data_IF_401058582452
#
_entry.id   IF_401058582452
#
_cell.length_a   1.000
_cell.length_b   1.000
_cell.length_c   1.000
_cell.angle_alpha   90.00
_cell.angle_beta   90.00
_cell.angle_gamma   90.00
#
_symmetry.space_group_name_H-M   'P 1'
#
loop_
_entity.id
_entity.type
_entity.pdbx_description
1 polymer ?
#
# COMPACT_ATOMS: atom_id res chain seq x y z
N UNK A 1 -33.71 -95.54 23.02
CA UNK A 1 -32.36 -94.36 23.33
C UNK A 1 -32.67 -93.31 24.09
N UNK A 2 -32.36 -92.83 24.84
CA UNK A 2 -32.44 -91.98 25.86
C UNK A 2 -32.17 -90.55 25.24
N UNK A 3 -33.00 -89.46 25.20
CA UNK A 3 -32.66 -88.26 24.23
C UNK A 3 -32.70 -86.73 25.40
N UNK A 4 -32.32 -85.89 24.82
CA UNK A 4 -31.62 -84.87 26.00
C UNK A 4 -32.61 -83.85 26.80
N UNK A 5 -33.52 -84.02 25.64
CA UNK A 5 -34.89 -83.18 26.03
C UNK A 5 -36.24 -84.09 25.43
N UNK A 6 -37.28 -84.39 26.28
CA UNK A 6 -38.32 -85.18 25.79
C UNK A 6 -39.60 -84.03 26.75
N UNK A 7 -40.95 -84.04 26.09
CA UNK A 7 -42.11 -83.77 26.08
C UNK A 7 -42.58 -84.09 27.29
N UNK A 8 -43.74 -83.52 28.06
CA UNK A 8 -44.39 -84.05 28.90
C UNK A 8 -45.26 -85.10 28.57
N UNK A 9 -45.54 -85.72 27.32
CA UNK A 9 -46.48 -86.73 26.65
C UNK A 9 -45.38 -87.63 26.68
N UNK A 10 -43.86 -87.74 26.26
CA UNK A 10 -43.21 -88.77 26.44
C UNK A 10 -42.83 -89.26 27.55
N UNK A 11 -42.48 -88.30 28.73
CA UNK A 11 -41.73 -88.70 30.27
C UNK A 11 -43.32 -89.27 30.75
N UNK A 12 -44.48 -89.17 30.40
CA UNK A 12 -45.50 -89.57 31.05
C UNK A 12 -45.35 -91.20 30.72
N UNK A 13 -44.60 -91.37 29.49
CA UNK A 13 -44.74 -92.72 28.55
C UNK A 13 -43.47 -93.32 28.92
N UNK A 14 -42.23 -93.08 29.85
CA UNK A 14 -40.74 -93.91 30.34
C UNK A 14 -42.02 -94.52 31.81
N UNK A 15 -40.61 -95.52 31.56
CA UNK A 15 -41.13 -96.82 33.01
C UNK A 15 -40.38 -95.66 33.92
N UNK A 16 -40.65 -96.06 35.27
CA UNK A 16 -40.19 -95.15 36.50
C UNK A 16 -38.64 -94.90 36.61
N UNK A 17 -38.30 -95.95 36.37
CA UNK A 17 -36.64 -96.14 36.54
C UNK A 17 -35.92 -94.90 35.81
N UNK A 18 -36.57 -94.90 34.14
CA UNK A 18 -36.16 -93.85 32.99
C UNK A 18 -36.45 -92.29 33.39
N UNK A 19 -38.44 -92.30 34.28
CA UNK A 19 -38.28 -91.56 34.66
C UNK A 19 -37.02 -90.16 35.49
N UNK A 20 -37.17 -91.06 36.53
CA UNK A 20 -36.10 -91.03 37.53
C UNK A 20 -34.13 -90.41 37.07
N UNK A 21 -34.57 -90.13 36.04
CA UNK A 21 -33.03 -89.44 35.04
C UNK A 21 -33.48 -88.32 34.29
N UNK A 22 -34.36 -87.93 34.40
CA UNK A 22 -34.92 -86.75 34.23
C UNK A 22 -35.48 -85.66 35.19
N UNK A 23 -34.96 -83.95 34.99
CA UNK A 23 -35.34 -83.21 35.67
C UNK A 23 -36.59 -82.38 34.83
N UNK A 24 -37.10 -81.83 35.32
CA UNK A 24 -38.23 -80.43 34.95
C UNK A 24 -37.33 -79.75 34.53
N UNK A 25 -37.23 -79.17 33.04
CA UNK A 25 -36.61 -78.16 32.37
C UNK A 25 -37.22 -77.19 31.89
N UNK A 26 -37.22 -76.04 31.56
CA UNK A 26 -38.77 -75.26 30.89
C UNK A 26 -39.73 -76.02 31.14
N UNK A 27 -40.27 -75.86 29.92
CA UNK A 27 -41.93 -76.65 29.46
C UNK A 27 -41.67 -78.21 29.13
N UNK A 28 -40.36 -78.83 29.83
CA UNK A 28 -40.67 -80.69 29.38
C UNK A 28 -39.47 -80.59 29.95
N UNK A 29 -38.69 -81.72 29.70
CA UNK A 29 -38.17 -83.06 31.08
C UNK A 29 -36.75 -83.26 30.19
N UNK A 30 -35.69 -83.05 31.00
CA UNK A 30 -33.91 -82.94 30.69
C UNK A 30 -33.23 -84.14 31.44
N UNK A 31 -32.41 -84.89 30.65
CA UNK A 31 -31.81 -85.78 31.44
C UNK A 31 -30.98 -85.18 32.92
N UNK A 32 -30.93 -86.04 33.86
CA UNK A 32 -30.07 -85.25 34.63
C UNK A 32 -28.99 -86.01 33.89
N UNK A 33 -27.57 -85.55 33.51
CA UNK A 33 -26.12 -85.88 33.54
C UNK A 33 -25.27 -85.07 34.75
N UNK A 34 -24.49 -85.83 35.64
CA UNK A 34 -23.71 -85.14 36.17
C UNK A 34 -22.38 -84.63 35.53
N UNK A 35 -22.36 -83.56 35.60
CA UNK A 35 -20.89 -83.02 34.96
C UNK A 35 -21.19 -82.23 33.82
N UNK A 36 -22.56 -82.11 33.68
CA UNK A 36 -22.41 -80.94 32.45
C UNK A 36 -23.28 -79.49 32.89
N UNK A 37 -22.46 -78.67 32.89
CA UNK A 37 -23.41 -77.03 33.27
C UNK A 37 -23.95 -76.93 32.19
N UNK A 38 -25.12 -76.27 33.02
CA UNK A 38 -26.87 -75.73 32.07
C UNK A 38 -25.51 -74.65 31.20
N UNK A 39 -25.61 -75.34 29.87
CA UNK A 39 -25.53 -73.79 28.88
C UNK A 39 -25.88 -72.59 28.72
N UNK A 40 -26.74 -72.48 29.45
CA UNK A 40 -27.47 -70.73 30.05
C UNK A 40 -26.17 -69.79 30.16
N UNK A 41 -25.02 -70.74 30.70
CA UNK A 41 -23.61 -69.18 31.68
C UNK A 41 -23.23 -69.73 30.28
N UNK A 42 -22.96 -70.87 29.79
CA UNK A 42 -22.11 -70.71 28.40
C UNK A 42 -22.83 -69.42 27.26
N UNK A 43 -23.80 -69.24 27.50
CA UNK A 43 -24.64 -68.55 26.64
C UNK A 43 -25.07 -67.04 27.04
N UNK A 44 -24.91 -66.91 28.11
CA UNK A 44 -24.53 -65.89 28.82
C UNK A 44 -23.37 -64.76 28.50
N UNK A 45 -22.25 -65.90 28.94
CA UNK A 45 -20.83 -65.77 28.04
C UNK A 45 -20.95 -64.86 27.29
N UNK A 46 -21.11 -65.78 26.81
CA UNK A 46 -20.91 -65.19 24.96
C UNK A 46 -21.57 -64.28 24.73
N UNK A 47 -22.98 -63.79 25.23
CA UNK A 47 -23.22 -63.38 24.84
C UNK A 47 -22.57 -61.92 25.30
N UNK A 48 -22.01 -61.65 26.43
CA UNK A 48 -21.67 -60.97 27.08
C UNK A 48 -20.68 -60.23 26.14
N UNK A 49 -19.63 -61.48 26.21
CA UNK A 49 -18.30 -60.93 25.04
C UNK A 49 -18.70 -60.72 23.96
N UNK A 50 -19.82 -60.86 23.26
CA UNK A 50 -19.88 -60.12 21.64
C UNK A 50 -20.41 -59.00 22.15
N UNK A 51 -21.04 -58.18 23.15
CA UNK A 51 -21.48 -57.09 23.77
C UNK A 51 -20.24 -55.79 23.87
N UNK A 52 -19.45 -56.70 24.59
CA UNK A 52 -17.86 -56.36 25.14
C UNK A 52 -16.91 -56.35 23.75
N UNK A 53 -17.17 -56.80 22.59
CA UNK A 53 -15.98 -56.94 21.07
C UNK A 53 -17.07 -55.99 20.16
N UNK A 54 -18.66 -55.75 20.51
CA UNK A 54 -19.38 -54.84 19.38
C UNK A 54 -18.75 -53.84 20.30
N UNK A 55 -18.74 -53.31 21.65
CA UNK A 55 -18.63 -51.86 22.02
C UNK A 55 -17.17 -51.40 21.97
N UNK A 56 -15.83 -52.09 22.33
CA UNK A 56 -14.83 -51.91 21.81
C UNK A 56 -14.68 -51.69 20.60
N UNK A 57 -15.31 -52.42 19.15
CA UNK A 57 -15.29 -52.25 18.14
C UNK A 57 -15.82 -50.51 17.69
N UNK A 58 -17.07 -50.20 18.76
CA UNK A 58 -17.48 -48.96 17.95
C UNK A 58 -16.32 -47.58 18.93
N UNK A 59 -16.27 -48.16 20.33
CA UNK A 59 -15.57 -47.30 20.32
C UNK A 59 -13.81 -46.81 20.21
N UNK A 60 -13.49 -48.10 18.66
CA UNK A 60 -12.16 -47.83 18.23
C UNK A 60 -12.62 -47.34 16.78
N UNK A 61 -13.64 -47.31 16.36
CA UNK A 61 -14.31 -46.69 15.11
C UNK A 61 -14.28 -45.21 15.50
N UNK A 62 -15.23 -44.94 16.94
CA UNK A 62 -15.20 -43.47 17.07
C UNK A 62 -13.77 -42.64 17.29
N UNK A 63 -12.95 -43.61 18.12
CA UNK A 63 -11.47 -43.02 17.56
C UNK A 63 -10.82 -42.53 16.61
N UNK A 64 -11.00 -43.49 16.08
CA UNK A 64 -10.58 -43.46 14.49
C UNK A 64 -11.07 -41.99 13.44
N UNK A 65 -12.78 -41.87 13.71
CA UNK A 65 -13.42 -41.28 13.31
C UNK A 65 -13.21 -39.58 13.68
N UNK A 66 -12.81 -39.27 15.42
CA UNK A 66 -12.29 -38.01 15.91
C UNK A 66 -10.75 -37.65 15.31
N UNK A 67 -9.90 -38.55 15.75
CA UNK A 67 -8.73 -38.47 14.98
C UNK A 67 -8.31 -37.65 13.69
N UNK A 68 -9.22 -38.70 12.38
CA UNK A 68 -9.41 -38.32 11.41
C UNK A 68 -9.77 -37.07 11.52
N UNK A 69 -11.09 -37.09 12.30
CA UNK A 69 -11.76 -35.14 11.93
C UNK A 69 -10.36 -33.97 12.32
N UNK A 70 -10.32 -34.32 13.75
CA UNK A 70 -8.70 -33.84 14.12
C UNK A 70 -7.62 -33.33 12.89
N UNK A 71 -7.45 -33.97 12.21
CA UNK A 71 -6.04 -33.95 11.57
C UNK A 71 -6.58 -33.21 10.70
N UNK A 72 -8.06 -33.21 9.51
CA UNK A 72 -8.54 -32.62 8.73
C UNK A 72 -8.45 -31.00 9.15
N UNK A 73 -9.60 -31.05 10.02
CA UNK A 73 -9.14 -29.14 11.25
C UNK A 73 -7.79 -28.77 11.05
N UNK A 74 -6.99 -29.67 11.39
CA UNK A 74 -5.64 -29.26 11.79
C UNK A 74 -4.93 -28.94 10.44
N UNK A 75 -5.29 -29.92 9.35
CA UNK A 75 -4.81 -29.60 8.20
C UNK A 75 -5.44 -28.55 7.44
N UNK A 76 -6.82 -28.12 7.44
CA UNK A 76 -7.40 -26.80 7.22
C UNK A 76 -7.05 -25.41 7.68
N UNK A 77 -6.65 -25.30 9.10
CA UNK A 77 -6.38 -24.54 9.41
C UNK A 77 -4.72 -24.26 9.09
N UNK A 78 -4.21 -25.07 9.17
CA UNK A 78 -2.57 -24.59 8.70
C UNK A 78 -2.77 -24.22 6.80
N UNK A 79 -3.78 -24.74 6.35
CA UNK A 79 -3.86 -24.09 4.98
C UNK A 79 -4.35 -22.77 4.90
N UNK A 80 -5.13 -22.36 5.88
CA UNK A 80 -5.80 -21.15 6.26
C UNK A 80 -5.36 -20.18 6.79
N UNK A 81 -3.91 -20.84 7.54
CA UNK A 81 -3.19 -20.00 8.65
C UNK A 81 -1.65 -19.74 7.12
N UNK A 82 -1.31 -20.51 6.10
CA UNK A 82 -1.11 -19.87 4.98
C UNK A 82 -1.11 -19.26 4.11
N UNK A 83 -2.10 -19.20 3.92
CA UNK A 83 -3.04 -18.57 2.94
C UNK A 83 -3.15 -17.02 3.29
N UNK A 84 -3.74 -16.92 4.88
CA UNK A 84 -3.60 -15.47 5.58
C UNK A 84 -1.87 -14.88 5.40
N UNK A 85 -0.76 -16.11 5.79
CA UNK A 85 0.30 -15.09 6.03
C UNK A 85 0.63 -14.46 4.49
N UNK A 86 0.96 -15.94 3.33
CA UNK A 86 0.75 -15.43 2.26
C UNK A 86 -0.04 -13.79 2.17
N UNK A 87 -1.11 -13.75 2.37
CA UNK A 87 -1.58 -12.52 1.59
C UNK A 87 -1.45 -11.39 2.27
N UNK A 88 -1.37 -11.46 3.72
CA UNK A 88 -0.43 -10.02 4.14
C UNK A 88 0.88 -9.59 4.00
N UNK A 89 2.03 -10.99 3.78
CA UNK A 89 3.04 -10.62 3.36
C UNK A 89 2.73 -9.71 1.21
N UNK A 90 2.21 -10.10 0.71
CA UNK A 90 1.76 -9.30 -0.17
C UNK A 90 1.53 -8.40 -0.21
N UNK A 91 0.17 -7.90 0.76
CA UNK A 91 -0.03 -6.51 1.38
C UNK A 91 0.77 -5.56 1.67
N UNK A 92 1.99 -6.59 2.76
CA UNK A 92 2.97 -5.36 3.03
C UNK A 92 4.40 -5.06 2.02
N UNK A 93 4.46 -6.01 0.98
CA UNK A 93 4.94 -4.97 -0.33
C UNK A 93 4.26 -4.21 -1.07
N UNK A 94 3.33 -4.68 -1.42
CA UNK A 94 2.76 -3.69 -1.87
C UNK A 94 2.37 -2.59 -1.57
N UNK A 95 2.02 -2.12 0.05
CA UNK A 95 2.21 -1.26 0.40
C UNK A 95 3.79 -0.43 0.51
N UNK A 96 4.33 -0.98 1.13
CA UNK A 96 5.83 -0.58 1.17
C UNK A 96 6.28 -0.22 -0.42
N UNK A 97 5.99 -0.79 -1.90
CA UNK A 97 5.77 -0.31 -2.98
C UNK A 97 5.37 0.95 -3.22
N UNK A 98 4.26 0.88 -2.57
CA UNK A 98 3.66 2.32 -2.86
C UNK A 98 4.11 3.54 -1.74
N UNK A 99 4.68 2.96 -0.92
CA UNK A 99 5.05 3.94 0.05
C UNK A 99 6.39 4.82 -0.39
N UNK A 100 7.42 3.72 -0.95
CA UNK A 100 8.39 3.95 -1.68
C UNK A 100 8.04 4.76 -2.97
N UNK A 101 7.24 4.73 -3.92
CA UNK A 101 6.95 5.63 -4.92
C UNK A 101 6.13 6.46 -4.54
N UNK A 102 5.46 6.90 -3.47
CA UNK A 102 4.96 8.05 -2.97
C UNK A 102 6.16 9.29 -2.28
N UNK A 103 7.21 8.32 -1.62
CA UNK A 103 8.38 8.69 -1.22
C UNK A 103 9.01 9.42 -2.41
N UNK A 104 9.65 9.04 -3.36
CA UNK A 104 10.12 9.41 -4.55
C UNK A 104 9.46 10.41 -5.56
N UNK A 105 7.58 10.09 -5.71
CA UNK A 105 6.77 11.17 -6.14
C UNK A 105 7.16 12.31 -5.14
N UNK A 106 7.23 12.51 -4.01
CA UNK A 106 7.59 13.64 -3.03
C UNK A 106 9.04 14.45 -3.73
N UNK A 107 10.08 13.65 -3.16
CA UNK A 107 11.11 13.99 -3.45
C UNK A 107 11.02 14.65 -4.44
N UNK A 108 10.94 13.80 -6.09
CA UNK A 108 11.27 14.62 -7.37
C UNK A 108 10.14 15.55 -7.41
N UNK A 109 9.26 15.75 -6.50
CA UNK A 109 8.22 17.32 -7.09
C UNK A 109 9.02 18.32 -6.01
N UNK A 110 9.44 18.06 -4.85
CA UNK A 110 10.09 19.39 -4.17
C UNK A 110 11.80 19.46 -4.80
N UNK A 111 12.43 18.84 -5.73
CA UNK A 111 13.37 18.80 -6.08
C UNK A 111 13.14 19.64 -7.07
N UNK A 112 11.92 19.33 -8.27
CA UNK A 112 11.40 20.26 -9.78
C UNK A 112 11.01 21.23 -9.01
N UNK A 113 9.95 21.64 -7.83
CA UNK A 113 10.11 22.83 -7.50
C UNK A 113 11.23 23.57 -7.16
N UNK A 114 12.19 23.41 -6.83
CA UNK A 114 13.48 23.85 -6.28
C UNK A 114 14.07 24.34 -7.13
N UNK A 115 13.91 23.63 -8.56
CA UNK A 115 14.94 23.53 -9.76
C UNK A 115 14.27 24.70 -10.80
N UNK A 116 12.98 25.16 -10.61
CA UNK A 116 12.49 25.45 -11.18
C UNK A 116 11.86 26.89 -10.87
N UNK A 117 12.26 27.07 -8.93
CA UNK A 117 12.53 28.11 -8.26
C UNK A 117 13.62 29.01 -8.63
N UNK A 118 14.76 28.26 -8.91
CA UNK A 118 16.36 28.52 -9.16
C UNK A 118 16.09 28.95 -10.62
N UNK A 119 15.68 28.72 -11.90
CA UNK A 119 15.37 28.74 -13.23
C UNK A 119 14.60 29.95 -13.96
N UNK A 120 13.84 30.50 -12.51
CA UNK A 120 12.56 31.53 -13.34
C UNK A 120 13.57 32.30 -13.12
N UNK A 121 14.11 32.78 -12.17
CA UNK A 121 14.99 34.46 -11.90
C UNK A 121 16.18 34.40 -13.19
N UNK A 122 16.36 33.37 -14.08
CA UNK A 122 17.66 33.18 -14.91
C UNK A 122 17.07 33.94 -16.00
N UNK A 123 16.20 33.50 -16.71
CA UNK A 123 15.31 33.40 -18.27
C UNK A 123 13.55 33.84 -18.68
N UNK A 124 13.14 34.40 -18.85
CA UNK A 124 12.05 34.69 -19.38
C UNK A 124 11.14 33.45 -20.25
N UNK A 125 10.59 32.98 -19.88
CA UNK A 125 10.26 31.55 -20.36
C UNK A 125 8.80 32.10 -21.74
N UNK A 126 8.39 33.28 -21.67
CA UNK A 126 7.70 33.93 -22.97
C UNK A 126 8.66 34.22 -24.07
N UNK A 127 10.14 34.71 -23.83
CA UNK A 127 10.84 34.77 -24.81
C UNK A 127 11.32 33.82 -26.20
N UNK A 128 11.79 34.05 -27.27
CA UNK A 128 11.77 33.27 -28.55
C UNK A 128 12.94 32.30 -27.59
N UNK A 129 12.54 30.71 -27.72
CA UNK A 129 12.96 29.64 -27.38
C UNK A 129 13.30 29.40 -26.21
N UNK A 130 12.51 30.41 -25.08
CA UNK A 130 12.77 30.80 -23.32
C UNK A 130 12.23 28.95 -23.14
N UNK A 131 11.22 28.46 -23.56
CA UNK A 131 10.60 27.37 -22.68
C UNK A 131 11.65 26.34 -22.86
N UNK A 132 12.57 26.01 -24.04
CA UNK A 132 13.36 25.02 -24.38
C UNK A 132 14.70 25.29 -23.59
N UNK A 133 14.85 26.45 -23.58
CA UNK A 133 16.35 26.89 -22.56
C UNK A 133 15.57 26.77 -20.83
N UNK A 134 14.92 27.04 -20.53
CA UNK A 134 14.35 26.79 -19.48
C UNK A 134 14.56 25.29 -18.86
N UNK A 135 13.50 24.35 -19.81
CA UNK A 135 13.69 22.74 -19.44
C UNK A 135 15.13 22.26 -19.35
N UNK A 136 15.74 22.92 -20.17
CA UNK A 136 17.99 22.26 -20.40
C UNK A 136 18.51 22.93 -18.60
N UNK A 137 18.34 24.36 -18.19
CA UNK A 137 18.53 24.55 -17.52
C UNK A 137 18.08 24.01 -15.83
N UNK A 138 16.85 23.68 -16.05
CA UNK A 138 15.83 23.26 -14.79
C UNK A 138 16.40 21.83 -15.09
N UNK A 139 16.42 20.73 -15.72
CA UNK A 139 17.29 19.70 -15.66
C UNK A 139 18.81 19.66 -15.39
N UNK A 140 19.55 20.78 -15.87
CA UNK A 140 21.30 20.57 -14.88
C UNK A 140 20.74 21.17 -13.47
N UNK A 141 20.10 21.95 -13.24
CA UNK A 141 20.02 22.61 -11.98
C UNK A 141 19.50 20.90 -10.85
N UNK A 142 18.65 20.57 -11.75
CA UNK A 142 17.97 19.12 -10.62
C UNK A 142 19.25 18.01 -10.66
N UNK A 143 20.30 18.34 -11.29
CA UNK A 143 21.63 17.20 -10.65
C UNK A 143 22.41 17.44 -9.32
N UNK A 144 21.99 19.38 -9.01
CA UNK A 144 22.44 19.57 -8.16
C UNK A 144 21.87 19.71 -6.89
N UNK A 145 20.11 19.63 -7.09
CA UNK A 145 19.46 19.35 -6.31
C UNK A 145 19.20 17.91 -5.62
N UNK A 146 18.97 17.26 -4.32
CA UNK A 146 18.99 16.15 -3.56
C UNK A 146 17.89 16.06 -2.63
N UNK A 147 16.92 15.57 -2.27
CA UNK A 147 16.06 15.19 -1.42
C UNK A 147 16.49 14.57 -0.19
N UNK A 148 17.29 15.16 0.63
CA UNK A 148 17.66 14.55 2.16
C UNK A 148 17.04 13.83 3.10
N UNK A 149 16.66 13.43 4.22
CA UNK A 149 16.03 13.24 4.91
C UNK A 149 15.08 14.78 5.85
N UNK A 150 16.56 15.37 6.22
CA UNK A 150 16.39 16.66 6.39
C UNK A 150 15.95 17.65 5.68
N UNK A 151 15.66 17.51 4.11
CA UNK A 151 14.63 18.12 3.53
C UNK A 151 15.65 18.69 1.99
N UNK A 152 15.75 19.46 0.98
CA UNK A 152 15.83 19.91 0.26
C UNK A 152 17.73 20.50 0.53
N UNK A 153 18.45 19.67 0.11
CA UNK A 153 19.98 19.86 -0.43
C UNK A 153 20.56 20.42 -1.25
N UNK A 154 20.86 21.58 -1.52
CA UNK A 154 21.74 21.44 -2.94
C UNK A 154 23.65 21.76 -2.86
N UNK A 155 24.07 20.61 -3.64
CA UNK A 155 25.30 19.97 -3.81
C UNK A 155 25.88 21.04 -5.15
N UNK A 156 27.26 21.97 -4.70
CA UNK A 156 28.52 22.30 -5.88
C UNK A 156 28.28 21.02 -6.80
N UNK A 157 29.28 21.14 -7.85
CA UNK A 157 29.78 20.34 -8.49
C UNK A 157 31.01 19.64 -7.68
N UNK A 158 31.99 20.58 -6.72
CA UNK A 158 32.50 20.03 -6.05
C UNK A 158 32.36 19.29 -4.55
N UNK A 159 31.10 19.22 -4.38
CA UNK A 159 30.23 18.64 -3.60
C UNK A 159 30.38 19.42 -1.88
N UNK A 160 29.90 21.04 -2.46
CA UNK A 160 30.02 21.96 -1.08
C UNK A 160 28.51 21.71 -1.21
N UNK A 161 28.32 22.13 0.02
CA UNK A 161 26.67 22.67 0.48
C UNK A 161 26.32 24.12 -0.24
N UNK A 162 25.49 23.99 -1.05
CA UNK A 162 25.23 25.75 -2.04
C UNK A 162 23.67 26.38 -1.90
N UNK A 163 23.17 27.05 -1.71
CA UNK A 163 22.12 27.74 -1.59
C UNK A 163 21.56 27.83 -3.04
N UNK A 164 20.14 28.43 -3.37
CA UNK A 164 19.98 28.78 -4.64
C UNK A 164 20.38 29.50 -5.38
N UNK A 165 20.96 30.60 -4.90
CA UNK A 165 21.42 31.52 -4.92
C UNK A 165 22.82 31.51 -5.95
N UNK A 166 23.74 30.71 -5.04
CA UNK A 166 24.85 30.29 -5.69
C UNK A 166 24.77 28.96 -6.93
N UNK A 167 23.87 28.32 -6.98
CA UNK A 167 23.64 27.51 -7.86
C UNK A 167 23.07 28.43 -9.10
N UNK A 168 22.11 29.28 -8.97
CA UNK A 168 21.91 30.36 -9.96
C UNK A 168 22.65 30.94 -10.57
N UNK A 169 24.10 31.57 -9.93
CA UNK A 169 25.32 32.10 -10.20
C UNK A 169 26.00 30.90 -11.48
N UNK A 170 26.41 29.97 -10.82
CA UNK A 170 26.61 28.78 -11.36
C UNK A 170 26.61 28.25 -12.38
N UNK A 171 25.03 28.47 -12.91
CA UNK A 171 24.26 28.12 -13.89
C UNK A 171 24.62 29.10 -15.01
N UNK A 172 24.25 30.62 -14.50
CA UNK A 172 24.55 31.59 -15.59
C UNK A 172 25.98 31.41 -16.08
N UNK A 173 26.78 31.42 -15.00
CA UNK A 173 28.15 31.21 -15.55
C UNK A 173 28.52 30.60 -16.54
N UNK A 174 28.42 28.84 -16.36
CA UNK A 174 28.61 27.82 -16.94
C UNK A 174 27.61 27.75 -18.00
N UNK A 175 26.31 28.35 -18.72
CA UNK A 175 25.01 28.12 -19.56
C UNK A 175 24.72 29.39 -19.71
N UNK A 176 25.94 30.66 -20.24
CA UNK A 176 25.51 31.63 -20.75
C UNK A 176 24.55 31.95 -21.51
N UNK A 177 24.80 30.98 -22.61
CA UNK A 177 23.41 31.03 -23.53
C UNK A 177 22.59 30.77 -23.02
N UNK A 178 22.40 29.91 -22.24
CA UNK A 178 20.61 29.78 -21.61
C UNK A 178 19.78 30.61 -21.36
N UNK A 179 21.11 31.28 -20.01
CA UNK A 179 20.83 32.24 -19.40
C UNK A 179 20.02 33.86 -20.38
N UNK A 180 19.13 34.72 -19.74
CA UNK A 180 18.76 35.72 -20.60
C UNK A 180 19.88 37.19 -20.04
N UNK A 181 20.85 37.01 -20.94
CA UNK A 181 21.19 38.43 -20.48
C UNK A 181 20.98 39.13 -19.84
N UNK A 182 22.46 39.73 -18.66
CA UNK A 182 21.25 40.09 -17.63
C UNK A 182 21.06 41.40 -18.07
N UNK A 183 19.78 41.79 -17.13
CA UNK A 183 18.40 42.26 -17.43
C UNK A 183 19.32 43.85 -16.87
N UNK A 184 20.51 43.95 -16.75
CA UNK A 184 21.21 45.52 -16.67
C UNK A 184 21.47 46.03 -18.25
N UNK A 185 20.31 46.55 -18.47
CA UNK A 185 20.59 47.87 -19.47
C UNK A 185 21.35 47.74 -20.63
N UNK A 186 21.63 46.84 -20.79
CA UNK A 186 22.33 46.54 -22.06
C UNK A 186 21.85 46.49 -23.38
N UNK A 187 21.44 47.82 -23.56
CA UNK A 187 20.33 48.29 -25.01
C UNK A 187 19.89 49.61 -24.50
N UNK A 188 20.51 50.53 -24.49
CA UNK A 188 19.64 51.87 -24.04
C UNK A 188 20.43 52.21 -25.88
N UNK A 189 20.17 51.93 -27.22
CA UNK A 189 20.18 52.69 -28.26
C UNK A 189 18.52 53.82 -27.68
N UNK A 190 19.12 54.95 -28.20
CA UNK A 190 17.97 56.20 -27.83
C UNK A 190 16.94 56.17 -28.76
N UNK A 191 16.30 54.92 -28.74
CA UNK A 191 15.18 54.92 -29.57
C UNK A 191 14.30 56.13 -29.71
N UNK A 192 14.36 57.22 -30.21
CA UNK A 192 13.10 58.02 -30.67
C UNK A 192 11.73 57.27 -30.05
N UNK A 193 11.55 58.08 -29.29
CA UNK A 193 10.16 57.56 -29.21
C UNK A 193 9.60 59.49 -28.41
N UNK A 194 8.61 59.81 -29.76
CA UNK A 194 8.47 61.34 -29.55
C UNK A 194 7.64 62.07 -28.35
N UNK A 195 8.44 62.48 -27.91
CA UNK A 195 7.96 63.73 -26.97
C UNK A 195 8.79 65.19 -27.95
N UNK A 196 7.57 65.59 -28.30
CA UNK A 196 8.21 66.96 -29.31
C UNK A 196 9.32 67.76 -28.12
N UNK A 197 10.81 67.92 -28.77
CA UNK A 197 11.13 68.44 -28.12
C UNK A 197 11.19 70.08 -28.42
N UNK A 198 11.01 70.84 -27.70
CA UNK A 198 10.19 72.59 -27.26
C UNK A 198 11.41 72.94 -27.45
N UNK A 199 11.84 73.28 -28.51
CA UNK A 199 12.88 73.84 -28.94
C UNK A 199 13.10 75.18 -28.69
N UNK A 200 11.87 76.14 -28.29
CA UNK A 200 11.80 77.05 -27.97
C UNK A 200 12.07 77.40 -26.32
N UNK A 201 12.68 78.31 -26.04
CA UNK A 201 12.84 79.06 -24.60
C UNK A 201 11.60 79.56 -24.08
N UNK A 202 11.27 79.53 -22.94
CA UNK A 202 9.79 80.36 -22.32
C UNK A 202 9.44 81.73 -23.14
N UNK A 203 11.21 82.81 -23.44
CA UNK A 203 10.47 83.68 -23.64
C UNK A 203 10.24 83.81 -25.36
N UNK A 204 10.49 82.36 -25.77
CA UNK A 204 10.32 82.84 -27.29
C UNK A 204 8.80 82.47 -27.62
N UNK A 205 7.90 81.77 -26.23
CA UNK A 205 6.73 80.86 -26.63
C UNK A 205 5.76 82.20 -26.05
N UNK A 206 4.29 82.15 -26.98
CA UNK A 206 3.59 83.28 -27.00
C UNK A 206 2.65 82.44 -25.74
N UNK A 207 1.51 83.77 -25.13
CA UNK A 207 0.75 83.00 -24.28
C UNK A 207 -0.51 81.74 -24.45
N UNK A 208 -0.73 81.81 -26.05
CA UNK A 208 -1.18 80.84 -26.41
C UNK A 208 -0.89 79.34 -26.35
N UNK A 209 0.69 79.18 -26.42
CA UNK A 209 1.77 78.19 -26.76
C UNK A 209 2.05 78.06 -25.12
N UNK A 210 2.19 78.67 -24.51
CA UNK A 210 2.59 78.47 -22.74
C UNK A 210 1.54 77.98 -22.27
N UNK A 211 0.06 78.44 -22.49
CA UNK A 211 -1.21 77.83 -22.12
C UNK A 211 -1.36 76.46 -22.00
N UNK A 212 -1.37 76.37 -23.63
CA UNK A 212 -1.26 74.59 -24.05
C UNK A 212 -0.03 74.08 -23.46
N UNK A 213 1.37 74.28 -23.68
CA UNK A 213 2.42 73.71 -23.11
C UNK A 213 1.98 73.20 -21.32
N UNK A 214 1.65 74.46 -20.43
CA UNK A 214 0.54 73.70 -19.01
C UNK A 214 -0.28 72.42 -19.05
N UNK A 215 -0.98 72.76 -20.26
CA UNK A 215 -2.05 71.64 -20.47
C UNK A 215 -1.76 70.63 -20.59
N UNK A 216 -0.48 70.21 -21.45
CA UNK A 216 -0.22 69.45 -21.72
C UNK A 216 0.78 68.36 -21.46
N UNK A 217 1.71 69.14 -20.58
CA UNK A 217 2.80 68.92 -20.37
C UNK A 217 3.31 69.87 -19.18
N UNK A 218 2.63 69.71 -17.63
CA UNK A 218 2.79 70.66 -16.85
C UNK A 218 4.47 70.75 -16.09
N UNK A 219 4.85 69.42 -16.36
CA UNK A 219 6.25 69.27 -15.65
C UNK A 219 7.29 70.44 -16.43
N UNK A 220 7.03 70.04 -18.15
CA UNK A 220 7.95 71.01 -18.80
C UNK A 220 7.90 72.40 -19.39
N UNK A 221 6.53 72.95 -18.43
CA UNK A 221 6.02 74.38 -17.99
C UNK A 221 6.90 74.60 -17.02
N UNK A 222 6.79 74.06 -16.23
CA UNK A 222 7.48 74.27 -14.69
C UNK A 222 8.74 74.34 -14.84
N UNK A 223 9.39 73.65 -15.64
CA UNK A 223 10.83 73.23 -15.80
C UNK A 223 11.95 74.76 -16.77
N UNK A 224 10.67 75.50 -17.56
CA UNK A 224 10.79 76.23 -18.37
C UNK A 224 10.89 77.62 -17.51
N UNK A 225 9.46 77.99 -17.30
CA UNK A 225 9.27 78.66 -16.44
C UNK A 225 10.57 78.98 -15.11
N UNK A 226 11.20 78.11 -14.61
CA UNK A 226 12.01 77.94 -13.82
C UNK A 226 13.34 78.54 -14.00
N UNK A 227 13.52 77.72 -15.37
CA UNK A 227 14.85 77.95 -15.86
C UNK A 227 15.37 79.95 -16.52
N UNK A 228 13.41 80.63 -16.95
CA UNK A 228 13.71 81.55 -17.12
C UNK A 228 13.29 82.89 -16.30
N UNK A 229 12.98 82.27 -14.88
CA UNK A 229 12.93 83.37 -13.84
C UNK A 229 14.48 83.10 -12.55
N UNK A 230 15.06 81.99 -13.07
CA UNK A 230 16.06 81.87 -12.09
C UNK A 230 17.42 82.19 -12.67
N UNK A 231 17.45 83.19 -13.85
CA UNK A 231 18.53 83.54 -14.48
C UNK A 231 18.49 85.24 -14.19
#
# INVERSE_FOLDING_TARGET
MLKFKITKDEFAALDEAQQALYAEAGDGYQLQVDGIDDGAELKEALRKEREERAEAKRKLKEFESDAERKERERLEQRQEWEQLAKSEREQREQRDKELAELRDEVANGKRTTTAESVVAGLIDKEATGGVQRYNLLRKEAMQHIAHTPDGIKINGPDGEAWDAKRLGQYLSETYPFLVDGSKASGGGAPGSSGGGAVTKKFDQMDAGELSALRQQNPDVYQRLRDEYHNR
#
